data_IF_553973165549
#
_entry.id   IF_553973165549
#
_cell.length_a   1.000
_cell.length_b   1.000
_cell.length_c   1.000
_cell.angle_alpha   90.00
_cell.angle_beta   90.00
_cell.angle_gamma   90.00
#
_symmetry.space_group_name_H-M   'P 1'
#
loop_
_entity.id
_entity.type
_entity.pdbx_description
1 polymer ?
#
# COMPACT_ATOMS: atom_id res chain seq x y z
N UNK A 1 7.78 3.46 24.20
CA UNK A 1 8.50 2.22 23.71
C UNK A 1 7.71 1.20 24.11
N UNK A 2 7.12 1.07 23.44
CA UNK A 2 6.19 -0.31 23.52
C UNK A 2 6.29 -1.34 22.16
N UNK A 3 7.10 -1.32 21.80
CA UNK A 3 7.19 -1.95 20.19
C UNK A 3 7.40 -3.49 21.03
N UNK A 4 6.36 -4.16 20.51
CA UNK A 4 6.18 -5.93 20.34
C UNK A 4 7.16 -6.23 19.64
N UNK A 5 8.09 -7.30 19.96
CA UNK A 5 9.22 -8.30 19.34
C UNK A 5 8.82 -8.70 17.93
N UNK A 6 7.68 -9.04 17.91
CA UNK A 6 6.94 -9.12 16.85
C UNK A 6 7.08 -8.58 15.54
N UNK A 7 7.23 -7.30 16.24
CA UNK A 7 6.89 -5.73 15.05
C UNK A 7 8.32 -5.58 14.60
N UNK A 8 9.27 -6.28 15.26
CA UNK A 8 10.96 -6.12 14.18
C UNK A 8 10.77 -7.19 13.87
N UNK A 9 9.86 -8.71 14.07
CA UNK A 9 10.30 -10.00 13.44
C UNK A 9 9.66 -9.69 11.56
N UNK A 10 8.17 -9.04 11.48
CA UNK A 10 7.86 -9.05 10.28
C UNK A 10 8.26 -8.33 9.30
N UNK A 11 9.21 -7.38 9.41
CA UNK A 11 9.79 -6.67 8.50
C UNK A 11 10.85 -7.93 7.46
N UNK A 12 11.64 -8.17 8.85
CA UNK A 12 13.28 -9.56 8.59
C UNK A 12 12.07 -10.39 7.55
N UNK A 13 11.13 -11.10 7.65
CA UNK A 13 10.42 -12.14 7.28
C UNK A 13 9.50 -11.48 5.75
N UNK A 14 9.39 -10.24 5.87
CA UNK A 14 8.70 -10.12 4.53
C UNK A 14 9.92 -9.81 3.47
N UNK A 15 11.48 -9.66 3.99
CA UNK A 15 12.15 -9.51 3.62
C UNK A 15 13.20 -10.88 3.03
N UNK A 16 13.23 -11.58 3.78
CA UNK A 16 13.46 -13.36 3.63
C UNK A 16 12.69 -13.88 2.10
N UNK A 17 11.30 -13.67 2.06
CA UNK A 17 10.04 -13.81 1.13
C UNK A 17 10.65 -13.50 -0.25
N UNK A 18 11.39 -12.17 -0.37
CA UNK A 18 11.79 -11.83 -1.52
C UNK A 18 13.10 -12.50 -2.28
N UNK A 19 13.69 -12.95 -1.31
CA UNK A 19 15.12 -14.08 -1.70
C UNK A 19 14.43 -15.60 -1.58
N UNK A 20 14.19 -15.89 -1.06
CA UNK A 20 13.57 -17.39 -0.97
C UNK A 20 12.30 -17.33 -1.57
N UNK A 21 11.60 -16.67 -2.22
CA UNK A 21 11.00 -16.76 -3.65
C UNK A 21 11.76 -16.09 -4.72
N UNK A 22 12.74 -15.92 -4.85
CA UNK A 22 13.87 -15.33 -5.97
C UNK A 22 13.20 -14.55 -6.92
N UNK A 23 12.73 -13.69 -6.15
CA UNK A 23 11.66 -12.53 -7.07
C UNK A 23 12.47 -11.91 -7.54
N UNK A 24 12.25 -11.51 -9.12
CA UNK A 24 12.60 -10.49 -9.73
C UNK A 24 11.99 -8.56 -9.62
N UNK A 25 10.89 -8.53 -9.86
CA UNK A 25 10.03 -7.82 -9.31
C UNK A 25 9.40 -7.99 -8.68
N UNK A 26 9.60 -7.08 -7.67
CA UNK A 26 8.54 -6.74 -6.17
C UNK A 26 7.67 -5.73 -6.30
N UNK A 27 6.60 -6.30 -6.74
CA UNK A 27 5.02 -5.46 -7.08
C UNK A 27 4.30 -5.13 -5.83
N UNK A 28 4.34 -4.34 -5.03
CA UNK A 28 3.34 -3.79 -4.04
C UNK A 28 3.45 -2.17 -3.85
N UNK A 29 2.69 -2.10 -3.03
CA UNK A 29 2.38 -0.40 -2.09
C UNK A 29 3.50 0.18 -1.78
N UNK A 30 3.50 1.89 -2.51
CA UNK A 30 4.36 2.43 -1.96
C UNK A 30 4.60 2.92 -0.39
N UNK A 31 3.68 2.06 0.48
CA UNK A 31 3.91 2.12 1.76
C UNK A 31 5.01 0.80 2.30
N UNK A 32 4.87 0.30 1.31
CA UNK A 32 6.06 -1.15 1.82
C UNK A 32 7.62 -0.42 1.38
N UNK A 33 7.89 0.40 0.66
CA UNK A 33 8.58 0.58 -0.24
C UNK A 33 9.97 0.73 0.21
N UNK A 34 10.23 1.58 2.16
CA UNK A 34 11.19 1.27 2.81
C UNK A 34 11.69 -0.10 3.35
N UNK A 35 10.75 -1.01 3.65
CA UNK A 35 11.33 -2.43 4.17
C UNK A 35 12.16 -3.12 2.74
N UNK A 36 11.72 -2.65 1.62
CA UNK A 36 12.37 -3.28 -0.07
C UNK A 36 13.18 -2.62 -0.40
N UNK A 37 13.60 -1.03 -0.22
CA UNK A 37 15.04 -0.47 -0.91
C UNK A 37 15.76 -1.39 0.60
N UNK A 38 15.28 -1.95 2.04
CA UNK A 38 16.24 -2.30 2.67
C UNK A 38 16.82 -3.67 2.03
N UNK A 39 15.69 -4.25 1.20
CA UNK A 39 16.06 -5.83 0.76
C UNK A 39 16.76 -5.43 -0.32
N UNK A 40 17.25 -4.54 -0.96
CA UNK A 40 18.24 -4.05 -2.25
C UNK A 40 19.43 -3.80 -1.96
N UNK A 41 19.48 -3.07 -0.53
CA UNK A 41 20.79 -2.83 0.23
C UNK A 41 21.67 -4.29 0.88
N UNK A 42 20.82 -5.36 1.26
CA UNK A 42 21.93 -6.27 1.36
C UNK A 42 22.27 -7.28 0.50
N UNK A 43 21.56 -7.00 -0.70
CA UNK A 43 22.24 -7.69 -2.36
C UNK A 43 23.65 -6.84 -2.20
N UNK A 44 24.23 -7.61 -2.01
CA UNK A 44 25.92 -7.33 -2.25
C UNK A 44 26.01 -7.52 -3.79
N UNK A 45 27.33 -6.67 -4.75
CA UNK A 45 27.93 -7.04 -6.01
C UNK A 45 27.26 -7.89 -6.26
N UNK A 46 27.56 -9.07 -5.99
CA UNK A 46 27.24 -10.92 -6.56
C UNK A 46 26.12 -11.47 -6.54
N UNK A 47 24.90 -10.86 -6.08
CA UNK A 47 23.52 -11.50 -5.58
C UNK A 47 22.61 -10.34 -6.74
N UNK A 48 21.59 -11.40 -7.18
CA UNK A 48 20.69 -10.45 -8.07
C UNK A 48 19.69 -9.68 -7.55
N UNK A 49 19.72 -8.31 -7.95
CA UNK A 49 18.94 -7.02 -7.07
C UNK A 49 17.55 -7.13 -7.23
N UNK A 50 16.75 -7.67 -6.86
CA UNK A 50 15.22 -7.44 -6.64
C UNK A 50 14.84 -5.81 -7.52
N UNK A 51 13.76 -5.45 -8.86
CA UNK A 51 13.55 -4.60 -8.92
C UNK A 51 12.40 -4.41 -8.36
N UNK A 52 12.19 -2.94 -7.46
CA UNK A 52 10.83 -2.32 -6.92
C UNK A 52 10.54 -1.62 -7.96
N UNK A 53 9.18 -2.15 -7.87
CA UNK A 53 7.90 -1.67 -8.69
C UNK A 53 7.28 -0.78 -7.72
N UNK A 54 6.88 0.05 -7.30
CA UNK A 54 5.87 0.88 -6.54
C UNK A 54 5.11 1.44 -6.87
N UNK A 55 3.10 1.07 -6.87
CA UNK A 55 2.54 1.66 -6.95
C UNK A 55 1.70 2.70 -6.36
N UNK A 56 1.17 3.77 -6.65
CA UNK A 56 0.50 4.47 -5.61
C UNK A 56 -0.23 4.13 -4.89
N UNK A 57 -0.81 4.68 -3.56
CA UNK A 57 -2.01 3.76 -2.51
C UNK A 57 -3.06 4.66 -3.57
N UNK A 58 -4.12 4.09 -3.56
CA UNK A 58 -5.18 4.79 -3.42
C UNK A 58 -6.05 5.39 -2.17
N UNK A 59 -6.41 6.41 -2.49
CA UNK A 59 -6.86 7.98 -1.65
C UNK A 59 -8.26 6.95 -1.10
N UNK A 60 -8.59 7.17 0.32
CA UNK A 60 -10.15 6.89 1.13
C UNK A 60 -10.99 8.01 0.29
N UNK A 61 -12.16 7.21 0.76
CA UNK A 61 -13.18 8.18 0.00
C UNK A 61 -13.35 9.91 1.32
N UNK A 62 -13.05 9.60 2.30
CA UNK A 62 -12.81 10.90 2.93
C UNK A 62 -12.00 11.22 3.07
N UNK A 63 -12.25 13.06 2.86
CA UNK A 63 -11.01 14.16 3.04
C UNK A 63 -9.66 14.07 4.02
N UNK A 64 -8.91 13.71 3.17
CA UNK A 64 -7.42 13.76 4.30
C UNK A 64 -7.05 12.70 4.55
N UNK A 65 -7.94 11.27 4.07
CA UNK A 65 -7.69 9.64 3.96
C UNK A 65 -6.57 9.60 3.21
N UNK A 66 -5.62 9.56 3.16
CA UNK A 66 -4.40 9.29 2.06
C UNK A 66 -4.08 8.16 1.53
N UNK A 67 -5.12 6.96 2.13
CA UNK A 67 -4.88 5.44 2.03
C UNK A 67 -5.95 5.01 2.47
N UNK A 68 -6.77 3.94 1.44
CA UNK A 68 -7.81 3.65 1.38
C UNK A 68 -7.74 2.13 2.45
N UNK A 69 -8.17 1.91 3.75
CA UNK A 69 -8.13 1.13 4.75
C UNK A 69 -8.93 0.28 4.99
N UNK A 70 -8.70 -0.70 6.00
CA UNK A 70 -10.53 -0.74 6.24
C UNK A 70 -11.51 -0.20 7.04
N UNK A 71 -11.38 1.15 6.52
CA UNK A 71 -12.68 1.58 7.05
C UNK A 71 -13.90 1.29 6.45
N UNK A 72 -14.62 2.27 6.90
CA UNK A 72 -16.46 1.82 6.66
C UNK A 72 -16.25 2.84 5.23
N UNK A 73 -15.34 3.71 4.69
CA UNK A 73 -15.37 4.62 3.68
C UNK A 73 -14.34 3.59 2.65
N UNK A 74 -14.16 2.44 3.09
CA UNK A 74 -13.52 1.55 1.58
C UNK A 74 -14.69 1.32 0.88
N UNK A 75 -14.34 0.76 -0.61
CA UNK A 75 -14.90 0.25 -1.45
C UNK A 75 -14.70 -1.01 -1.49
N UNK A 76 -15.55 -2.55 -0.69
CA UNK A 76 -15.08 -3.61 -0.80
C UNK A 76 -15.00 -4.79 -2.26
N UNK A 77 -14.65 -5.24 -2.08
CA UNK A 77 -15.23 -5.90 -3.40
C UNK A 77 -16.62 -7.15 -3.40
N UNK A 78 -16.99 -6.90 -2.14
CA UNK A 78 -18.21 -7.67 -2.02
C UNK A 78 -19.34 -6.42 -1.54
N UNK A 79 -19.29 -5.16 -2.05
CA UNK A 79 -20.32 -4.44 -1.43
C UNK A 79 -21.32 -4.36 -2.95
N UNK A 80 -22.54 -4.25 -2.28
CA UNK A 80 -23.73 -4.33 -3.20
C UNK A 80 -23.76 -3.36 -3.74
N UNK A 81 -24.38 -3.16 -5.14
CA UNK A 81 -24.71 -2.03 -5.87
C UNK A 81 -24.91 -0.32 -5.58
N UNK A 82 -25.84 -1.05 -4.35
CA UNK A 82 -26.72 -0.38 -3.39
C UNK A 82 -25.55 0.97 -2.78
N UNK A 83 -24.54 0.18 -2.36
CA UNK A 83 -23.87 0.41 -0.79
C UNK A 83 -22.76 1.10 -2.30
N UNK A 84 -22.19 1.03 -3.11
CA UNK A 84 -21.00 1.40 -3.73
C UNK A 84 -21.61 2.64 -4.48
N UNK A 85 -23.04 2.58 -4.22
CA UNK A 85 -23.65 4.24 -4.64
C UNK A 85 -23.40 5.33 -3.94
N UNK A 86 -24.10 4.53 -2.89
CA UNK A 86 -23.77 5.37 -0.95
C UNK A 86 -22.56 5.82 -0.91
N UNK A 87 -21.66 5.16 -1.15
CA UNK A 87 -20.45 5.27 -0.85
C UNK A 87 -19.69 6.24 -1.58
N UNK A 88 -19.88 6.12 -2.69
CA UNK A 88 -19.23 7.29 -3.95
C UNK A 88 -20.10 8.98 -4.00
N UNK A 89 -21.79 8.56 -3.82
CA UNK A 89 -21.96 9.69 -3.63
C UNK A 89 -21.73 10.31 -2.05
N UNK A 90 -21.07 9.79 -0.79
CA UNK A 90 -20.81 10.89 0.41
C UNK A 90 -19.36 10.90 -0.09
N UNK A 91 -18.71 10.75 -1.46
CA UNK A 91 -17.10 10.60 -1.29
C UNK A 91 -16.52 12.15 -1.75
N UNK A 92 -15.62 12.50 -1.06
CA UNK A 92 -15.00 13.72 -1.02
C UNK A 92 -15.03 14.46 -2.43
N UNK A 93 -15.61 15.43 -3.24
CA UNK A 93 -15.57 15.46 -4.55
C UNK A 93 -15.71 16.86 -4.58
N UNK A 94 -14.58 18.10 -4.33
CA UNK A 94 -14.56 19.20 -4.60
C UNK A 94 -14.58 19.92 -5.92
N UNK A 95 -14.96 20.53 -6.31
CA UNK A 95 -15.18 21.15 -7.64
C UNK A 95 -13.75 21.83 -8.25
N UNK A 96 -13.21 21.53 -9.36
CA UNK A 96 -11.93 21.81 -9.33
C UNK A 96 -10.52 22.02 -8.86
N UNK A 97 -10.45 20.77 -7.70
CA UNK A 97 -9.41 20.38 -7.11
C UNK A 97 -9.61 18.87 -7.14
N UNK A 98 -8.18 18.64 -7.98
CA UNK A 98 -7.22 17.37 -8.12
C UNK A 98 -6.88 16.75 -7.03
N UNK A 99 -6.04 17.37 -6.72
CA UNK A 99 -5.34 17.41 -5.74
C UNK A 99 -5.76 16.66 -4.11
N UNK A 100 -5.72 15.17 -3.64
CA UNK A 100 -6.40 14.61 -2.74
C UNK A 100 -8.02 14.24 -3.18
N UNK A 101 -8.32 14.15 -4.21
CA UNK A 101 -9.85 13.93 -4.90
C UNK A 101 -9.67 12.83 -5.09
N UNK A 102 -10.35 11.44 -4.31
CA UNK A 102 -10.89 10.52 -4.57
C UNK A 102 -11.32 10.04 -5.73
N UNK A 103 -11.80 10.48 -5.92
CA UNK A 103 -13.18 10.59 -7.40
C UNK A 103 -12.84 10.74 -8.78
N UNK A 104 -11.27 11.36 -8.78
CA UNK A 104 -9.99 11.92 -10.19
C UNK A 104 -9.54 10.66 -10.20
#
# INVERSE_FOLDING_TARGET
FNLSSLQLLYPCMQRADIFFLEVDICLLGMDQREVKMLARDYCDCDNKKPIILSHHMLPGLKQGEENMSKSDDAIFMEDEVAEVNAKIKKAYCPPKIVNGNPCL
#
